data_IF_568320114544
#
_entry.id   IF_568320114544
#
_cell.length_a   1.000
_cell.length_b   1.000
_cell.length_c   1.000
_cell.angle_alpha   90.00
_cell.angle_beta   90.00
_cell.angle_gamma   90.00
#
_symmetry.space_group_name_H-M   'P 1'
#
loop_
_entity.id
_entity.type
_entity.pdbx_description
1 polymer ?
#
# COMPACT_ATOMS: atom_id res chain seq x y z
N UNK A 1 -4.79 16.87 0.61
CA UNK A 1 -3.87 15.62 0.09
C UNK A 1 -3.30 15.31 0.65
N UNK A 2 -2.69 13.90 1.47
CA UNK A 2 -1.37 13.91 1.75
C UNK A 2 -0.79 12.69 0.91
N UNK A 3 0.47 12.76 0.73
CA UNK A 3 1.77 11.56 -0.17
C UNK A 3 2.15 10.89 0.77
N UNK A 4 2.75 9.66 1.06
CA UNK A 4 3.87 9.03 1.07
C UNK A 4 4.75 8.24 -0.08
N UNK A 5 5.84 8.69 -0.02
CA UNK A 5 6.72 7.87 -0.85
C UNK A 5 8.03 7.43 -0.18
N UNK A 6 8.34 6.46 -1.10
CA UNK A 6 9.82 5.49 -0.88
C UNK A 6 10.13 4.68 -2.52
N UNK A 7 11.30 3.91 -1.96
CA UNK A 7 12.21 3.47 -2.64
C UNK A 7 12.68 1.78 -2.41
N UNK A 8 12.79 0.83 -3.31
CA UNK A 8 13.04 -0.48 -2.86
C UNK A 8 13.93 -1.25 -4.11
N UNK A 9 14.82 -2.15 -4.04
CA UNK A 9 15.38 -2.90 -4.60
C UNK A 9 14.36 -4.52 -4.80
N UNK A 10 14.23 -4.78 -5.95
CA UNK A 10 14.16 -6.04 -6.22
C UNK A 10 15.01 -6.83 -6.94
N UNK A 11 15.28 -8.53 -6.48
CA UNK A 11 16.24 -9.10 -7.39
C UNK A 11 15.81 -9.46 -8.68
N UNK A 12 14.34 -9.46 -8.89
CA UNK A 12 13.51 -10.13 -9.95
C UNK A 12 12.67 -9.28 -10.83
N UNK A 13 12.83 -8.75 -11.78
CA UNK A 13 12.23 -7.35 -11.90
C UNK A 13 11.10 -8.18 -12.62
N UNK A 14 11.24 -9.20 -13.61
CA UNK A 14 10.09 -9.81 -14.59
C UNK A 14 8.81 -10.09 -13.44
N UNK A 15 9.05 -10.90 -12.26
CA UNK A 15 8.27 -10.93 -10.72
C UNK A 15 8.17 -10.00 -10.13
N UNK A 16 8.85 -8.98 -10.46
CA UNK A 16 8.19 -8.21 -9.71
C UNK A 16 6.95 -7.18 -10.56
N UNK A 17 7.31 -7.69 -12.14
CA UNK A 17 6.44 -6.64 -12.45
C UNK A 17 4.71 -7.75 -12.43
N UNK A 18 5.04 -8.98 -12.92
CA UNK A 18 4.14 -10.09 -12.67
C UNK A 18 3.15 -9.78 -11.23
N UNK A 19 3.77 -10.03 -10.07
CA UNK A 19 3.42 -9.62 -8.81
C UNK A 19 2.58 -8.44 -8.85
N UNK A 20 3.06 -7.27 -9.45
CA UNK A 20 2.63 -5.73 -8.81
C UNK A 20 1.26 -5.69 -9.81
N UNK A 21 0.99 -6.43 -11.03
CA UNK A 21 -0.24 -6.38 -12.02
C UNK A 21 -1.16 -7.17 -11.50
N UNK A 22 -1.28 -7.64 -10.28
CA UNK A 22 -2.46 -8.45 -9.64
C UNK A 22 -2.44 -7.59 -8.16
N UNK A 23 -3.31 -6.59 -8.02
CA UNK A 23 -3.58 -5.54 -7.00
C UNK A 23 -4.09 -6.51 -5.78
N UNK A 24 -4.81 -7.50 -5.64
CA UNK A 24 -5.14 -8.81 -4.63
C UNK A 24 -3.65 -9.01 -4.16
N UNK A 25 -2.25 -8.70 -5.02
CA UNK A 25 -0.89 -9.66 -4.01
C UNK A 25 -1.01 -8.14 -2.95
N UNK A 26 -0.47 -6.76 -3.74
CA UNK A 26 -0.82 -5.92 -2.76
C UNK A 26 -1.64 -6.35 -1.64
N UNK A 27 -2.87 -6.12 -1.41
CA UNK A 27 -3.75 -6.42 -0.62
C UNK A 27 -3.60 -7.55 0.18
N UNK A 28 -3.47 -8.62 0.32
CA UNK A 28 -2.74 -9.46 0.49
C UNK A 28 -1.46 -8.93 1.95
N UNK A 29 -0.85 -8.35 1.39
CA UNK A 29 0.43 -7.11 2.15
C UNK A 29 -0.32 -5.96 3.06
N UNK A 30 -1.33 -5.73 2.99
CA UNK A 30 -2.32 -4.87 4.31
C UNK A 30 -2.10 -5.03 5.55
N UNK A 31 -1.46 -4.91 6.48
CA UNK A 31 -1.56 -5.12 7.77
C UNK A 31 -2.96 -5.33 8.22
N UNK A 32 -2.88 -6.59 8.71
CA UNK A 32 -4.74 -6.46 9.33
C UNK A 32 -5.44 -6.75 9.13
N UNK A 33 -5.42 -6.96 7.38
CA UNK A 33 -6.42 -7.07 6.59
C UNK A 33 -7.29 -8.49 7.13
N UNK A 34 -8.67 -8.52 6.82
CA UNK A 34 -9.36 -9.94 7.44
C UNK A 34 -10.48 -10.19 6.31
N UNK A 35 -11.10 -9.17 5.82
CA UNK A 35 -12.18 -9.30 4.50
C UNK A 35 -11.33 -8.55 3.76
N UNK A 36 -11.50 -9.31 2.05
CA UNK A 36 -11.54 -9.46 0.81
C UNK A 36 -12.86 -9.58 0.08
N UNK A 37 -13.39 -8.49 -0.50
CA UNK A 37 -14.50 -8.77 -1.17
C UNK A 37 -14.45 -8.28 -2.35
N UNK A 38 -13.81 -8.76 -3.57
CA UNK A 38 -14.09 -8.09 -4.95
C UNK A 38 -12.96 -6.56 -4.42
N UNK A 39 -13.50 -5.77 -5.01
CA UNK A 39 -12.17 -4.46 -4.86
C UNK A 39 -12.21 -3.86 -3.20
N UNK A 40 -13.27 -4.35 -1.97
CA UNK A 40 -13.37 -3.90 -0.58
C UNK A 40 -12.48 -4.43 -0.15
N UNK A 41 -12.03 -4.10 0.67
CA UNK A 41 -11.00 -4.83 1.94
C UNK A 41 -11.41 -4.16 3.21
N UNK A 42 -11.40 -4.69 4.13
CA UNK A 42 -11.85 -4.22 5.80
C UNK A 42 -10.31 -5.15 6.56
N UNK A 43 -9.80 -4.02 7.34
CA UNK A 43 -8.24 -3.95 8.00
C UNK A 43 -8.54 -3.25 9.69
N UNK A 44 -8.04 -4.73 10.62
CA UNK A 44 -8.15 -3.63 12.08
C UNK A 44 -6.70 -3.37 11.86
N UNK A 45 -6.35 -2.26 12.50
CA UNK A 45 -4.77 -1.46 12.84
C UNK A 45 -5.01 -1.34 14.05
N UNK A 46 -4.02 -1.71 14.77
CA UNK A 46 -3.83 -1.38 16.16
C UNK A 46 -3.16 -0.16 15.86
N UNK A 47 -3.24 0.87 16.76
CA UNK A 47 -2.92 2.23 16.74
C UNK A 47 -2.98 2.79 18.10
N UNK A 48 -1.66 2.87 18.90
CA UNK A 48 -1.49 2.69 20.18
C UNK A 48 -2.18 1.96 21.07
N UNK A 49 -3.06 2.54 21.82
CA UNK A 49 -4.34 1.95 22.43
C UNK A 49 -5.87 1.39 21.79
N UNK A 50 -5.68 2.43 20.44
CA UNK A 50 -7.20 2.29 19.67
C UNK A 50 -6.69 0.92 18.81
N UNK A 51 -8.15 0.64 18.24
CA UNK A 51 -8.12 -0.26 16.83
C UNK A 51 -9.15 0.39 16.23
N UNK A 52 -8.19 0.68 15.16
CA UNK A 52 -8.90 1.34 13.90
C UNK A 52 -8.96 0.40 12.86
N UNK A 53 -10.64 0.69 12.34
CA UNK A 53 -11.26 -0.12 11.29
C UNK A 53 -11.70 0.60 10.28
N UNK A 54 -10.59 0.26 8.84
CA UNK A 54 -10.10 0.48 7.78
C UNK A 54 -11.43 -0.22 6.67
N UNK A 55 -12.13 0.77 6.17
CA UNK A 55 -12.65 0.15 5.22
C UNK A 55 -11.89 0.64 3.76
N UNK A 56 -11.63 0.13 2.57
CA UNK A 56 -10.46 0.98 1.46
C UNK A 56 -11.75 0.17 0.59
N UNK A 57 -11.51 0.71 -0.80
CA UNK A 57 -11.53 0.32 -1.75
C UNK A 57 -10.85 0.61 -2.76
N UNK A 58 -10.25 -0.23 -3.72
CA UNK A 58 -9.34 -0.08 -5.05
C UNK A 58 -10.11 0.23 -5.96
N UNK A 59 -10.17 1.92 -6.35
CA UNK A 59 -10.40 2.39 -7.23
C UNK A 59 -9.98 2.39 -8.65
N UNK A 60 -8.55 1.86 -8.94
CA UNK A 60 -7.57 2.08 -9.72
C UNK A 60 -6.29 1.00 -10.20
N UNK A 61 -6.31 0.43 -10.80
CA UNK A 61 -5.43 -0.51 -11.21
C UNK A 61 -5.36 -0.58 -12.59
N UNK A 62 -4.08 0.08 -12.83
CA UNK A 62 -4.16 -0.09 -14.72
C UNK A 62 -2.38 -0.73 -14.51
N UNK A 63 -2.13 -1.30 -15.57
CA UNK A 63 -0.81 -1.88 -16.00
C UNK A 63 -0.55 -1.40 -17.50
N UNK A 64 0.35 0.01 -17.33
CA UNK A 64 0.85 0.59 -18.87
C UNK A 64 2.54 0.64 -18.86
N UNK A 65 2.86 -0.67 -19.36
CA UNK A 65 4.01 -0.93 -19.71
C UNK A 65 5.00 -1.01 -18.41
N UNK A 66 5.98 0.01 -17.98
CA UNK A 66 6.51 -0.04 -16.50
C UNK A 66 5.96 0.64 -15.41
N UNK A 67 5.02 1.61 -15.59
CA UNK A 67 4.40 2.02 -15.06
C UNK A 67 2.93 1.10 -14.29
N UNK A 68 2.68 0.94 -13.03
CA UNK A 68 1.24 -0.01 -12.53
C UNK A 68 0.85 1.13 -12.02
N UNK A 69 -0.50 2.10 -12.34
CA UNK A 69 -1.65 3.23 -12.05
C UNK A 69 -1.85 3.03 -10.34
N UNK A 70 -1.23 1.84 -9.77
CA UNK A 70 -1.07 2.11 -8.08
C UNK A 70 0.06 2.71 -7.63
N UNK A 71 0.51 4.01 -8.63
CA UNK A 71 1.18 4.51 -8.35
C UNK A 71 2.99 3.85 -7.94
N UNK A 72 3.03 2.76 -8.42
CA UNK A 72 4.20 1.88 -8.75
C UNK A 72 5.03 2.13 -9.36
N UNK A 73 5.82 2.38 -9.86
CA UNK A 73 6.91 2.58 -11.35
C UNK A 73 7.91 1.76 -10.55
N UNK A 74 8.54 0.73 -11.78
CA UNK A 74 9.70 0.12 -12.01
C UNK A 74 10.32 0.01 -13.04
N UNK A 75 11.85 0.47 -12.48
CA UNK A 75 12.88 1.41 -13.19
C UNK A 75 14.26 0.49 -13.23
N UNK A 76 14.31 -0.70 -13.60
CA UNK A 76 14.89 -1.64 -13.76
C UNK A 76 14.91 -2.21 -12.46
N UNK A 77 15.92 -2.36 -11.45
CA UNK A 77 15.46 -3.04 -10.15
C UNK A 77 15.19 -2.14 -9.24
N UNK A 78 14.63 -0.84 -9.35
CA UNK A 78 14.31 0.02 -8.72
C UNK A 78 12.96 -0.40 -8.51
N UNK A 79 12.17 -0.18 -7.64
CA UNK A 79 10.51 0.08 -7.44
C UNK A 79 10.88 1.47 -6.80
N UNK A 80 9.95 2.51 -7.08
CA UNK A 80 9.71 3.66 -6.46
C UNK A 80 7.84 3.31 -6.39
N UNK A 81 7.29 4.02 -5.31
CA UNK A 81 5.69 3.66 -4.44
C UNK A 81 5.49 5.80 -4.23
N UNK A 82 4.33 5.91 -4.87
CA UNK A 82 3.47 6.88 -4.45
C UNK A 82 2.26 6.78 -3.48
N UNK A 83 1.60 7.19 -2.56
CA UNK A 83 0.19 6.71 -1.63
C UNK A 83 -0.22 7.57 -1.54
N UNK A 84 -1.40 8.30 -1.95
CA UNK A 84 -2.41 9.55 -1.83
C UNK A 84 -3.27 9.43 -0.78
N UNK A 85 -3.73 10.05 -0.43
CA UNK A 85 -4.50 9.47 1.07
C UNK A 85 -5.76 11.26 1.26
N UNK A 86 -6.35 11.14 2.02
CA UNK A 86 -7.05 12.34 2.85
C UNK A 86 -7.68 11.58 4.09
N UNK A 87 -7.33 12.57 4.73
CA UNK A 87 -8.04 12.63 6.54
C UNK A 87 -9.37 13.62 6.44
N UNK A 88 -10.18 13.33 6.87
CA UNK A 88 -11.42 13.95 7.25
C UNK A 88 -12.18 13.96 8.14
N UNK A 89 -12.37 14.74 9.26
CA UNK A 89 -13.21 15.10 10.63
C UNK A 89 -12.28 15.51 11.88
N UNK A 90 -12.93 16.42 12.68
CA UNK A 90 -11.78 16.95 13.54
C UNK A 90 -11.28 16.13 14.51
N UNK A 91 -11.78 14.90 14.80
CA UNK A 91 -10.70 13.71 15.75
C UNK A 91 -9.24 13.31 15.01
N UNK A 92 -9.85 13.27 13.41
CA UNK A 92 -8.84 13.01 12.38
C UNK A 92 -7.66 13.94 12.31
N UNK A 93 -8.09 15.09 12.18
CA UNK A 93 -7.49 16.05 11.99
C UNK A 93 -6.07 16.60 13.26
N UNK A 94 -6.81 16.49 14.09
CA UNK A 94 -6.42 16.59 15.41
C UNK A 94 -4.86 15.46 15.48
N UNK A 95 -5.10 14.22 15.62
CA UNK A 95 -4.19 13.23 15.22
C UNK A 95 -3.38 13.06 13.88
N UNK A 96 -3.21 14.01 12.95
CA UNK A 96 -2.78 13.91 11.69
C UNK A 96 -1.72 13.69 11.95
N UNK A 97 -0.97 14.22 12.37
CA UNK A 97 0.74 13.84 12.30
C UNK A 97 0.79 12.39 12.58
N UNK A 98 0.46 11.82 13.77
CA UNK A 98 0.56 10.02 13.78
C UNK A 98 -0.30 9.63 12.69
N UNK A 99 -1.89 10.03 12.19
CA UNK A 99 -2.44 9.45 11.12
C UNK A 99 -0.75 9.30 9.90
N UNK A 100 -0.79 10.60 9.64
CA UNK A 100 1.00 10.31 8.35
C UNK A 100 2.08 9.53 8.94
N UNK A 101 2.09 9.07 9.81
CA UNK A 101 3.22 8.36 9.93
C UNK A 101 2.93 6.92 9.87
N UNK A 102 1.55 6.42 10.45
CA UNK A 102 0.93 5.23 9.84
C UNK A 102 1.10 4.80 8.96
N UNK A 103 0.17 6.12 8.26
CA UNK A 103 0.19 5.66 6.56
C UNK A 103 1.46 5.62 5.74
N UNK A 104 2.46 6.40 6.42
CA UNK A 104 4.16 5.86 6.17
C UNK A 104 4.50 4.64 5.93
N UNK A 105 3.75 4.08 7.37
CA UNK A 105 4.76 2.90 7.92
C UNK A 105 3.93 1.79 7.08
N UNK A 106 2.20 1.80 7.27
CA UNK A 106 1.73 0.51 6.53
C UNK A 106 2.09 0.56 4.67
N UNK A 107 2.44 1.62 4.15
CA UNK A 107 2.69 1.74 2.95
C UNK A 107 4.05 1.24 2.97
N UNK A 108 5.42 1.02 3.82
CA UNK A 108 6.43 0.47 4.19
C UNK A 108 6.37 -1.08 4.00
N UNK A 109 5.64 -1.27 5.09
CA UNK A 109 4.61 -2.85 5.45
C UNK A 109 4.55 -3.42 3.97
N UNK A 110 3.81 -2.69 3.54
CA UNK A 110 2.84 -3.42 1.87
C UNK A 110 4.30 -4.14 1.44
N UNK A 111 5.31 -2.73 0.80
CA UNK A 111 6.35 -3.56 -0.08
C UNK A 111 6.95 -4.16 0.57
N UNK A 112 7.44 -4.08 1.50
CA UNK A 112 8.68 -5.32 2.39
C UNK A 112 7.67 -6.99 2.24
N UNK A 113 6.73 -6.81 2.69
CA UNK A 113 5.91 -7.80 2.32
C UNK A 113 6.04 -8.78 1.13
N UNK A 114 5.55 -7.46 -0.28
CA UNK A 114 5.57 -7.84 -1.41
C UNK A 114 6.99 -8.46 -1.91
N UNK A 115 8.15 -7.53 -1.66
CA UNK A 115 9.09 -7.95 -2.31
C UNK A 115 10.29 -9.24 -1.58
N UNK A 116 9.72 -9.56 -0.10
CA UNK A 116 9.38 -10.72 0.85
C UNK A 116 8.78 -11.77 -0.48
N UNK A 117 7.85 -11.73 -0.80
CA UNK A 117 7.09 -12.75 -1.49
C UNK A 117 7.52 -12.72 -2.88
N UNK A 118 8.16 -11.92 -3.65
CA UNK A 118 8.50 -11.81 -4.99
C UNK A 118 9.90 -12.37 -4.99
N UNK A 119 10.42 -12.37 -3.67
CA UNK A 119 12.10 -13.18 -3.34
C UNK A 119 11.90 -14.54 -3.01
N UNK A 120 10.76 -15.55 -2.91
CA UNK A 120 10.37 -16.99 -2.72
C UNK A 120 10.75 -17.38 -3.61
#
# INVERSE_FOLDING_TARGET
MTITQGEAIVNNVEKAKRFFSDYKNLMNCIPGVKEVNGNNFKAYVKFSFLTIEIKGIVKKHEVNGDNIDTLITINGNKIKWTTNYEVDGPLANSLRKHIDAQANEISRQIIECSISKINQ
#
